data_IF_032634524927
#
_entry.id   IF_032634524927
#
_cell.length_a   1.000
_cell.length_b   1.000
_cell.length_c   1.000
_cell.angle_alpha   90.00
_cell.angle_beta   90.00
_cell.angle_gamma   90.00
#
_symmetry.space_group_name_H-M   'P 1'
#
loop_
_entity.id
_entity.type
_entity.pdbx_description
1 polymer ?
#
# COMPACT_ATOMS: atom_id res chain seq x y z
N UNK A 1 16.47 -64.61 19.65
CA UNK A 1 18.40 -64.27 19.81
C UNK A 1 18.42 -62.50 19.03
N UNK A 2 19.34 -61.90 19.45
CA UNK A 2 20.30 -60.40 19.27
C UNK A 2 18.89 -59.26 19.27
N UNK A 3 18.48 -58.66 19.84
CA UNK A 3 18.45 -57.30 20.08
C UNK A 3 19.75 -56.57 19.63
N UNK A 4 19.43 -55.05 18.68
CA UNK A 4 20.43 -54.54 17.99
C UNK A 4 19.66 -53.01 18.11
N UNK A 5 20.44 -52.36 19.09
CA UNK A 5 20.31 -50.97 19.92
C UNK A 5 20.82 -50.12 18.62
N UNK A 6 20.09 -48.69 18.77
CA UNK A 6 21.00 -47.42 17.84
C UNK A 6 19.28 -46.65 17.89
N UNK A 7 19.58 -45.34 17.66
CA UNK A 7 18.45 -44.56 18.45
C UNK A 7 17.53 -43.46 17.70
N UNK A 8 16.80 -43.26 18.23
CA UNK A 8 15.46 -42.25 17.90
C UNK A 8 15.91 -40.68 17.72
N UNK A 9 15.97 -39.80 16.65
CA UNK A 9 15.85 -38.90 16.98
C UNK A 9 14.85 -37.91 17.26
N UNK A 10 13.97 -37.82 18.42
CA UNK A 10 12.66 -37.35 18.91
C UNK A 10 13.85 -36.01 18.88
N UNK A 11 13.05 -35.04 18.00
CA UNK A 11 12.93 -33.37 17.81
C UNK A 11 12.52 -33.05 19.22
N UNK A 12 13.05 -32.09 19.88
CA UNK A 12 12.41 -31.92 21.43
C UNK A 12 11.77 -30.53 20.89
N UNK A 13 10.80 -30.26 20.73
CA UNK A 13 9.84 -28.97 20.74
C UNK A 13 10.53 -28.48 22.18
N UNK A 14 11.15 -26.80 22.31
CA UNK A 14 11.42 -26.70 23.40
C UNK A 14 10.00 -25.70 23.72
N UNK A 15 8.88 -25.94 24.46
CA UNK A 15 7.81 -24.98 24.41
C UNK A 15 8.51 -23.36 25.42
N UNK A 16 8.11 -22.74 24.84
CA UNK A 16 8.60 -20.93 25.49
C UNK A 16 7.71 -21.06 27.17
N UNK A 17 8.46 -20.91 27.66
CA UNK A 17 7.65 -20.79 29.32
C UNK A 17 7.55 -19.02 28.96
N UNK A 18 5.50 -18.80 29.12
CA UNK A 18 5.15 -17.59 29.24
C UNK A 18 5.27 -17.04 30.84
N UNK A 19 5.85 -16.02 30.95
CA UNK A 19 5.03 -15.43 32.32
C UNK A 19 4.26 -15.49 33.00
N UNK A 20 4.11 -16.66 34.48
CA UNK A 20 3.56 -16.65 35.35
C UNK A 20 3.01 -15.69 35.83
N UNK A 21 1.56 -15.70 35.87
CA UNK A 21 0.67 -14.48 36.96
C UNK A 21 0.67 -15.30 38.45
N UNK A 22 1.31 -14.57 38.67
CA UNK A 22 0.53 -14.21 40.62
C UNK A 22 1.09 -13.70 41.28
N UNK A 23 0.46 -12.19 41.70
CA UNK A 23 0.40 -11.44 42.85
C UNK A 23 -0.97 -10.95 42.98
N UNK A 24 -1.84 -11.50 44.01
CA UNK A 24 -2.86 -10.68 44.70
C UNK A 24 -2.52 -9.48 45.03
N UNK A 25 -2.77 -8.16 44.87
CA UNK A 25 -2.34 -6.94 45.59
C UNK A 25 -3.63 -6.23 45.71
N UNK A 26 -4.88 -6.52 47.03
CA UNK A 26 -5.35 -5.39 46.85
C UNK A 26 -4.95 -4.40 47.02
N UNK A 27 -5.41 -3.14 46.49
CA UNK A 27 -5.46 -1.69 46.91
C UNK A 27 -6.66 -0.88 46.27
N UNK A 28 -6.79 -0.03 47.29
CA UNK A 28 -8.09 0.73 47.57
C UNK A 28 -8.10 1.92 46.39
N UNK A 29 -9.01 2.63 46.52
CA UNK A 29 -9.50 3.69 45.23
C UNK A 29 -9.62 4.63 46.41
N UNK A 30 -8.35 5.39 46.67
CA UNK A 30 -8.29 6.69 47.76
C UNK A 30 -8.68 7.79 46.47
N UNK A 31 -10.02 8.47 46.71
CA UNK A 31 -9.76 10.00 45.64
C UNK A 31 -8.68 10.95 45.82
N UNK A 32 -8.02 11.35 44.92
CA UNK A 32 -7.56 12.58 44.83
C UNK A 32 -8.02 13.73 44.09
N UNK A 33 -8.12 15.12 44.32
CA UNK A 33 -8.86 15.80 44.44
C UNK A 33 -7.97 16.51 43.17
N UNK A 34 -8.53 17.30 41.92
CA UNK A 34 -7.50 17.78 40.97
C UNK A 34 -8.60 19.31 41.19
N UNK A 35 -7.58 19.97 41.33
CA UNK A 35 -7.56 21.26 41.55
C UNK A 35 -7.55 22.28 40.45
N UNK A 36 -8.25 22.48 39.52
CA UNK A 36 -8.12 23.08 38.31
C UNK A 36 -8.19 24.70 38.57
N UNK A 37 -7.17 25.46 38.27
CA UNK A 37 -6.80 26.83 38.62
C UNK A 37 -7.39 27.76 37.27
N UNK A 38 -8.47 28.74 38.04
CA UNK A 38 -9.83 29.37 36.94
C UNK A 38 -9.08 30.62 36.50
N UNK A 39 -8.41 31.14 36.08
CA UNK A 39 -7.88 32.20 35.73
C UNK A 39 -7.34 33.14 34.96
N UNK A 40 -8.01 32.35 33.48
CA UNK A 40 -8.01 33.14 32.18
C UNK A 40 -9.37 33.00 31.49
N UNK A 41 -9.72 34.26 32.26
CA UNK A 41 -10.95 34.67 31.15
C UNK A 41 -11.09 36.31 31.51
N UNK A 42 -11.08 37.10 30.55
CA UNK A 42 -11.34 38.23 30.69
C UNK A 42 -10.01 39.51 31.24
N UNK A 43 -9.72 40.04 30.20
CA UNK A 43 -9.07 41.13 29.98
C UNK A 43 -8.80 41.79 29.20
N UNK A 44 -10.17 41.84 28.19
CA UNK A 44 -9.68 42.90 26.86
C UNK A 44 -10.70 44.30 26.83
N UNK A 45 -10.35 45.59 27.29
CA UNK A 45 -10.40 46.30 27.66
C UNK A 45 -9.98 47.29 28.01
N UNK A 46 -8.79 48.66 27.15
CA UNK A 46 -8.82 50.00 27.02
C UNK A 46 -7.53 50.04 26.34
N UNK A 47 -7.93 51.37 25.53
CA UNK A 47 -7.07 52.05 25.05
C UNK A 47 -6.20 53.17 25.47
N UNK A 48 -4.95 52.97 25.36
CA UNK A 48 -3.80 54.26 25.59
C UNK A 48 -2.81 54.14 24.70
N UNK A 49 -3.02 55.33 23.91
CA UNK A 49 -1.69 55.91 23.01
C UNK A 49 -0.11 56.14 23.22
N UNK A 50 0.68 55.67 22.73
CA UNK A 50 2.15 55.84 23.26
C UNK A 50 2.72 56.08 21.63
N UNK A 51 4.02 56.81 21.43
CA UNK A 51 4.12 56.91 20.01
C UNK A 51 5.30 56.42 19.42
N UNK A 52 5.63 56.07 18.04
CA UNK A 52 6.38 55.34 17.79
C UNK A 52 7.56 55.28 17.60
N UNK A 53 8.31 54.67 18.61
CA UNK A 53 9.80 54.67 18.69
C UNK A 53 10.51 53.66 17.90
N UNK A 54 11.66 54.24 17.11
CA UNK A 54 12.32 53.54 16.51
C UNK A 54 12.84 51.88 16.70
N UNK A 55 11.83 51.29 15.35
CA UNK A 55 12.32 49.41 15.51
C UNK A 55 13.58 49.06 15.42
N UNK A 56 14.05 48.82 16.50
CA UNK A 56 15.87 48.26 16.45
C UNK A 56 14.65 46.68 15.85
N UNK A 57 15.56 46.28 15.16
CA UNK A 57 15.66 45.30 14.57
C UNK A 57 16.29 43.65 15.37
N UNK A 58 15.34 43.59 16.50
CA UNK A 58 16.12 42.21 17.23
C UNK A 58 16.29 41.22 16.13
N UNK A 59 17.59 41.01 16.01
CA UNK A 59 18.14 39.73 15.24
C UNK A 59 17.84 38.96 15.97
N UNK A 60 16.37 37.64 15.74
CA UNK A 60 16.22 36.71 16.36
C UNK A 60 17.77 35.49 16.17
N UNK A 61 18.37 35.03 17.31
CA UNK A 61 19.39 34.31 17.50
C UNK A 61 19.07 33.03 16.64
N UNK A 62 19.85 32.70 15.70
CA UNK A 62 19.68 31.15 14.90
C UNK A 62 18.94 30.09 15.80
N UNK A 63 17.75 29.92 15.19
CA UNK A 63 17.31 28.89 16.32
C UNK A 63 18.19 26.99 16.45
N UNK A 64 18.85 27.14 17.18
CA UNK A 64 19.94 26.05 17.33
C UNK A 64 18.92 25.31 17.62
N UNK A 65 19.09 23.93 17.10
CA UNK A 65 18.61 22.69 16.80
C UNK A 65 18.81 22.00 18.90
N UNK A 66 18.09 22.24 19.25
CA UNK A 66 18.34 21.88 20.94
C UNK A 66 18.10 20.33 20.97
N UNK A 67 18.90 19.39 20.51
CA UNK A 67 19.03 17.98 20.73
C UNK A 67 19.84 17.70 21.82
N UNK A 68 19.01 18.24 22.86
CA UNK A 68 19.27 16.91 24.19
C UNK A 68 19.04 15.66 24.45
N UNK A 69 20.02 15.24 23.67
CA UNK A 69 19.79 13.72 23.31
C UNK A 69 19.19 12.15 24.94
N UNK A 70 18.22 12.60 25.20
CA UNK A 70 17.33 11.51 26.30
C UNK A 70 17.28 10.03 25.90
N UNK A 71 18.09 9.61 25.04
CA UNK A 71 18.14 8.24 25.00
C UNK A 71 18.75 7.50 26.50
N UNK A 72 17.96 7.93 27.39
CA UNK A 72 17.91 7.30 28.85
C UNK A 72 17.69 5.85 28.59
N UNK A 73 18.50 5.09 29.29
CA UNK A 73 18.58 3.42 29.50
C UNK A 73 17.19 3.35 30.07
N UNK A 74 16.53 3.93 30.97
CA UNK A 74 15.01 3.88 31.42
C UNK A 74 13.97 3.89 30.45
N UNK A 75 14.08 4.55 29.23
CA UNK A 75 12.91 4.63 27.78
C UNK A 75 12.81 3.28 27.20
N UNK A 76 13.89 2.96 27.51
CA UNK A 76 14.22 1.12 26.09
C UNK A 76 13.18 0.38 27.07
N UNK A 77 13.50 0.20 28.37
CA UNK A 77 12.61 -0.85 29.15
C UNK A 77 10.96 -0.55 29.62
N UNK A 78 10.52 1.01 29.35
CA UNK A 78 9.62 0.98 29.30
C UNK A 78 8.65 1.03 27.87
N UNK A 79 9.22 1.45 26.36
CA UNK A 79 8.89 1.23 25.22
C UNK A 79 8.21 0.15 25.20
N UNK A 80 7.05 0.46 24.80
CA UNK A 80 6.00 -0.23 23.74
C UNK A 80 6.43 -0.70 22.11
N UNK A 81 6.68 -1.85 21.65
CA UNK A 81 6.78 -1.98 20.26
C UNK A 81 5.15 -1.61 19.51
N UNK A 82 5.23 -1.09 18.50
CA UNK A 82 3.96 -1.04 17.64
C UNK A 82 4.13 -2.44 16.63
N UNK A 83 3.48 -2.99 15.99
CA UNK A 83 3.57 -3.75 15.32
C UNK A 83 4.37 -3.91 13.95
N UNK A 84 5.19 -4.65 13.27
CA UNK A 84 5.77 -4.64 12.58
C UNK A 84 5.68 -3.96 11.55
N UNK A 85 4.39 -3.96 10.67
CA UNK A 85 3.74 -2.88 9.89
C UNK A 85 3.55 -1.48 10.10
N UNK A 86 3.12 -1.54 11.21
CA UNK A 86 3.16 -0.62 11.56
C UNK A 86 4.44 0.47 11.61
N UNK A 87 5.22 0.40 12.28
CA UNK A 87 7.11 0.52 12.48
C UNK A 87 7.22 0.89 11.03
N UNK A 88 6.87 -0.29 10.10
CA UNK A 88 7.40 -0.26 8.94
C UNK A 88 6.69 1.20 8.06
N UNK A 89 5.54 1.76 8.50
CA UNK A 89 4.88 2.61 7.93
C UNK A 89 3.87 2.16 6.90
N UNK A 90 3.32 0.55 6.60
CA UNK A 90 2.90 0.17 5.90
C UNK A 90 1.33 0.16 5.73
N UNK A 91 1.21 -0.57 6.67
CA UNK A 91 -0.38 -0.30 7.42
C UNK A 91 -1.28 0.46 8.62
N UNK A 92 -2.32 1.23 8.06
CA UNK A 92 -3.06 1.63 9.18
C UNK A 92 -3.95 0.77 9.59
N UNK A 93 -3.82 -0.03 10.86
CA UNK A 93 -4.64 -0.90 11.74
C UNK A 93 -5.80 -0.50 12.12
N UNK A 94 -6.06 1.11 12.24
CA UNK A 94 -7.29 1.18 12.33
C UNK A 94 -8.51 1.29 11.27
N UNK A 95 -8.01 1.60 10.22
CA UNK A 95 -8.94 1.08 8.85
C UNK A 95 -8.42 -0.12 8.57
N UNK A 96 -7.53 -0.77 8.85
CA UNK A 96 -7.36 -2.50 8.58
C UNK A 96 -8.55 -3.39 9.82
N UNK A 97 -9.23 -2.81 10.73
CA UNK A 97 -9.54 -3.59 11.41
C UNK A 97 -11.32 -3.48 11.32
N UNK A 98 -11.42 -2.63 10.78
CA UNK A 98 -12.98 -2.40 9.88
C UNK A 98 -13.23 -3.38 8.67
N UNK A 99 -12.34 -2.74 8.32
CA UNK A 99 -12.13 -4.10 6.96
C UNK A 99 -12.52 -5.16 6.65
N UNK A 100 -11.25 -5.94 7.79
CA UNK A 100 -11.63 -7.39 7.43
C UNK A 100 -11.99 -7.82 8.54
N UNK A 101 -12.54 -7.15 9.69
CA UNK A 101 -13.70 -7.97 10.57
C UNK A 101 -14.74 -7.87 10.04
N UNK A 102 -15.05 -10.07 10.38
CA UNK A 102 -16.49 -10.40 10.06
C UNK A 102 -17.69 -10.48 10.73
N UNK A 103 -19.07 -10.14 10.53
CA UNK A 103 -19.61 -10.42 11.67
C UNK A 103 -19.63 -11.89 12.07
N UNK A 104 -19.66 -12.08 13.34
CA UNK A 104 -19.67 -13.50 14.40
C UNK A 104 -20.80 -14.33 13.85
N UNK A 105 -21.63 -13.44 13.85
CA UNK A 105 -22.78 -14.54 13.14
C UNK A 105 -22.85 -15.29 11.62
N UNK A 106 -21.93 -14.91 10.65
CA UNK A 106 -21.76 -15.30 9.51
C UNK A 106 -20.25 -16.39 9.50
N UNK A 107 -20.24 -16.58 10.98
CA UNK A 107 -18.72 -17.70 11.03
C UNK A 107 -17.83 -17.70 10.07
N UNK A 108 -17.94 -18.96 9.13
CA UNK A 108 -16.62 -18.99 8.27
C UNK A 108 -16.17 -18.03 6.84
N UNK A 109 -18.06 -17.79 7.11
CA UNK A 109 -17.77 -16.54 5.62
C UNK A 109 -16.57 -15.68 5.19
N UNK A 110 -16.02 -16.08 4.36
CA UNK A 110 -14.74 -15.12 4.05
C UNK A 110 -15.51 -13.41 3.59
N UNK A 111 -14.55 -12.84 4.68
CA UNK A 111 -14.86 -10.83 3.94
C UNK A 111 -13.45 -11.01 2.96
N UNK A 112 -14.22 -10.25 1.87
CA UNK A 112 -13.50 -10.18 0.49
C UNK A 112 -12.91 -8.91 0.36
N UNK A 113 -11.54 -8.77 0.44
CA UNK A 113 -11.15 -7.09 0.02
C UNK A 113 -10.52 -7.29 -1.04
N UNK A 114 -10.87 -6.06 -2.15
CA UNK A 114 -9.48 -5.58 -3.21
C UNK A 114 -8.86 -5.02 -2.51
N UNK A 115 -7.47 -5.23 -2.36
CA UNK A 115 -6.28 -4.59 -2.31
C UNK A 115 -5.77 -3.66 -3.40
N UNK A 116 -5.93 -2.46 -3.51
CA UNK A 116 -5.07 -1.78 -4.56
C UNK A 116 -3.87 -1.14 -3.93
N UNK A 117 -2.95 -1.07 -4.61
CA UNK A 117 -1.60 -0.24 -4.05
C UNK A 117 -0.57 -0.19 -5.42
N UNK A 118 -0.58 1.14 -5.51
CA UNK A 118 0.45 1.57 -6.41
C UNK A 118 1.64 2.15 -5.92
N UNK A 119 2.79 1.30 -6.69
CA UNK A 119 3.99 1.66 -6.63
C UNK A 119 4.78 2.47 -7.72
N UNK A 120 5.80 3.01 -7.80
CA UNK A 120 6.35 4.13 -8.29
C UNK A 120 6.33 3.41 -10.14
N UNK A 121 6.14 2.31 -10.33
CA UNK A 121 6.28 1.71 -11.40
C UNK A 121 5.49 0.50 -11.89
N UNK A 122 4.64 0.45 -10.92
CA UNK A 122 3.72 -0.67 -11.05
C UNK A 122 2.14 -0.56 -9.93
N UNK A 123 1.38 -1.06 -10.95
CA UNK A 123 0.13 -0.98 -10.32
C UNK A 123 -0.61 -2.88 -9.64
N UNK A 124 -0.85 -3.04 -8.07
CA UNK A 124 -0.81 -4.16 -8.21
C UNK A 124 -2.11 -3.91 -7.45
N UNK A 125 -3.35 -5.09 -7.81
CA UNK A 125 -4.46 -5.72 -7.85
C UNK A 125 -4.58 -6.61 -7.09
N UNK A 126 -5.25 -6.91 -5.82
CA UNK A 126 -5.18 -8.47 -5.27
C UNK A 126 -6.75 -8.43 -4.46
N UNK A 127 -7.45 -9.80 -4.65
CA UNK A 127 -8.84 -10.08 -3.82
C UNK A 127 -7.98 -10.70 -2.85
N UNK A 128 -8.20 -10.61 -1.21
CA UNK A 128 -7.63 -11.21 -0.70
C UNK A 128 -8.80 -11.27 0.93
N UNK A 129 -8.45 -12.33 1.45
CA UNK A 129 -9.33 -12.00 2.91
C UNK A 129 -8.60 -12.82 3.82
N UNK A 130 -9.27 -12.54 4.95
CA UNK A 130 -8.25 -12.72 6.58
C UNK A 130 -8.65 -14.05 6.91
N UNK A 131 -7.59 -14.66 7.44
CA UNK A 131 -7.46 -16.06 8.16
C UNK A 131 -5.94 -15.75 9.79
N UNK A 132 -6.07 -17.24 10.60
CA UNK A 132 -5.72 -16.23 11.71
C UNK A 132 -4.53 -16.74 11.26
N UNK A 133 -3.59 -17.14 10.91
CA UNK A 133 -2.22 -17.23 9.78
C UNK A 133 -1.85 -16.02 8.80
N UNK A 134 -2.75 -15.20 8.50
CA UNK A 134 -2.48 -14.33 7.41
C UNK A 134 -3.52 -14.35 6.64
N UNK A 135 -3.14 -12.86 5.65
CA UNK A 135 -4.07 -13.42 4.33
C UNK A 135 -3.89 -14.02 3.30
N UNK A 136 -4.86 -15.16 2.70
CA UNK A 136 -5.22 -15.31 1.52
C UNK A 136 -5.35 -14.92 0.45
N UNK A 137 -4.04 -14.82 -0.47
CA UNK A 137 -4.78 -13.90 -1.71
C UNK A 137 -5.31 -15.12 -2.73
N UNK A 138 -6.51 -14.75 -3.27
CA UNK A 138 -7.55 -15.47 -3.95
C UNK A 138 -6.84 -15.30 -5.33
N UNK A 139 -6.96 -13.84 -5.59
CA UNK A 139 -6.31 -13.56 -6.78
C UNK A 139 -5.96 -12.11 -7.08
N UNK A 140 -4.54 -12.61 -8.18
CA UNK A 140 -3.55 -11.06 -8.50
C UNK A 140 -3.87 -10.46 -9.81
N UNK A 141 -3.41 -9.29 -9.81
CA UNK A 141 -3.15 -8.62 -11.40
C UNK A 141 -2.30 -7.96 -11.14
N UNK A 142 -1.49 -7.28 -12.11
CA UNK A 142 -0.26 -6.08 -11.93
C UNK A 142 -0.29 -5.64 -13.16
N UNK A 143 0.18 -4.35 -13.38
CA UNK A 143 0.38 -3.61 -14.06
C UNK A 143 1.03 -3.84 -15.61
N UNK A 144 2.54 -4.54 -15.16
CA UNK A 144 3.43 -5.36 -15.55
C UNK A 144 3.17 -6.74 -16.71
N UNK A 145 1.67 -6.81 -16.29
CA UNK A 145 1.09 -8.13 -17.01
C UNK A 145 0.27 -7.32 -18.29
N UNK A 146 0.31 -6.22 -18.62
CA UNK A 146 -0.29 -5.36 -19.57
C UNK A 146 0.29 -5.26 -20.60
N UNK A 147 1.33 -5.38 -21.11
CA UNK A 147 2.36 -5.47 -22.46
C UNK A 147 2.10 -6.69 -22.69
N UNK A 148 1.80 -7.63 -22.22
CA UNK A 148 0.85 -8.93 -23.24
C UNK A 148 -0.32 -8.67 -23.95
N UNK A 149 -1.41 -7.81 -23.17
CA UNK A 149 -2.75 -7.26 -23.75
C UNK A 149 -2.68 -5.48 -24.55
N UNK A 150 -1.36 -5.67 -25.17
CA UNK A 150 -0.92 -4.39 -25.68
C UNK A 150 -0.60 -2.85 -25.25
N UNK A 151 -0.64 -2.56 -24.39
CA UNK A 151 -0.24 -1.89 -23.05
C UNK A 151 0.95 -1.97 -22.91
N UNK A 152 2.33 -1.68 -23.78
CA UNK A 152 3.59 -1.52 -23.44
C UNK A 152 4.52 -0.46 -22.56
N UNK A 153 3.82 0.76 -22.34
CA UNK A 153 3.72 2.00 -22.17
C UNK A 153 3.06 2.30 -20.69
N UNK A 154 3.40 3.67 -20.51
CA UNK A 154 2.37 4.09 -19.32
C UNK A 154 1.46 3.24 -17.82
N UNK A 155 2.01 2.01 -17.61
CA UNK A 155 1.98 1.26 -16.29
C UNK A 155 1.36 1.67 -15.36
N UNK A 156 1.59 2.91 -14.82
CA UNK A 156 1.10 3.90 -13.66
C UNK A 156 0.15 4.89 -14.27
N UNK A 157 -0.57 4.99 -15.46
CA UNK A 157 -1.36 6.46 -15.04
C UNK A 157 -2.99 5.55 -14.66
N UNK A 158 -3.79 6.36 -15.40
CA UNK A 158 -5.09 6.21 -14.51
C UNK A 158 -5.97 4.76 -15.51
N UNK A 159 -5.48 5.09 -16.82
CA UNK A 159 -6.18 4.40 -17.87
C UNK A 159 -5.74 2.62 -17.61
N UNK A 160 -3.93 2.66 -17.31
CA UNK A 160 -3.09 1.26 -16.82
C UNK A 160 -4.38 0.93 -15.15
N UNK A 161 -4.38 1.81 -14.25
CA UNK A 161 -5.25 1.15 -13.03
C UNK A 161 -6.29 0.52 -13.66
N UNK A 162 -7.10 1.16 -14.42
CA UNK A 162 -8.81 0.78 -14.94
C UNK A 162 -8.38 -0.57 -15.24
N UNK A 163 -7.24 -0.87 -16.59
CA UNK A 163 -7.19 -2.06 -17.18
C UNK A 163 -6.70 -2.97 -15.77
N UNK A 164 -5.67 -2.66 -15.38
CA UNK A 164 -5.52 -3.68 -14.18
C UNK A 164 -6.96 -3.96 -13.41
N UNK A 165 -7.59 -3.61 -13.26
CA UNK A 165 -8.72 -3.58 -12.43
C UNK A 165 -9.52 -4.68 -12.69
N UNK A 166 -10.15 -4.06 -14.38
CA UNK A 166 -10.70 -5.34 -14.91
C UNK A 166 -10.28 -6.57 -15.29
N UNK A 167 -8.58 -6.58 -15.52
CA UNK A 167 -8.08 -7.97 -15.56
C UNK A 167 -8.11 -9.09 -14.09
N UNK A 168 -8.16 -8.12 -13.12
CA UNK A 168 -8.47 -8.43 -11.76
C UNK A 168 -9.48 -9.34 -11.72
N UNK A 169 -10.71 -8.47 -11.92
CA UNK A 169 -12.30 -8.84 -12.16
C UNK A 169 -12.23 -10.05 -12.58
N UNK A 170 -11.85 -10.04 -14.11
CA UNK A 170 -12.53 -11.06 -15.36
C UNK A 170 -11.41 -12.36 -14.47
N UNK A 171 -10.48 -12.16 -14.15
CA UNK A 171 -9.57 -13.44 -13.89
C UNK A 171 -10.21 -14.10 -12.91
N UNK A 172 -10.85 -13.38 -11.61
CA UNK A 172 -11.63 -13.83 -10.52
C UNK A 172 -12.63 -14.48 -11.12
N UNK A 173 -13.33 -14.10 -12.09
CA UNK A 173 -14.87 -14.54 -12.32
C UNK A 173 -14.81 -15.68 -13.04
N UNK A 174 -13.89 -15.85 -14.02
CA UNK A 174 -13.54 -17.33 -14.96
C UNK A 174 -13.13 -18.41 -13.56
N UNK A 175 -12.61 -17.56 -12.48
CA UNK A 175 -11.87 -18.84 -11.51
C UNK A 175 -12.84 -19.31 -10.71
N UNK A 176 -14.42 -18.54 -10.64
CA UNK A 176 -15.21 -18.76 -9.73
C UNK A 176 -16.58 -19.52 -10.86
N UNK A 177 -16.49 -19.33 -12.45
CA UNK A 177 -17.24 -20.07 -13.41
C UNK A 177 -18.04 -19.09 -12.98
N UNK A 178 -17.81 -17.50 -12.84
CA UNK A 178 -19.50 -16.86 -12.79
C UNK A 178 -19.10 -15.39 -14.17
N UNK A 179 -18.46 -15.95 -14.83
CA UNK A 179 -17.66 -15.19 -16.33
C UNK A 179 -19.20 -14.65 -17.15
N UNK A 180 -19.70 -15.78 -17.30
CA UNK A 180 -20.29 -15.69 -18.35
C UNK A 180 -21.74 -14.86 -18.36
N UNK A 181 -21.96 -15.40 -16.61
CA UNK A 181 -23.35 -14.73 -16.07
C UNK A 181 -22.80 -13.05 -15.85
N UNK A 182 -21.80 -12.86 -14.99
CA UNK A 182 -21.81 -11.43 -14.64
C UNK A 182 -20.70 -11.01 -15.44
N UNK A 183 -20.83 -10.12 -17.47
CA UNK A 183 -20.21 -9.82 -18.08
C UNK A 183 -19.60 -8.37 -17.74
N UNK A 184 -20.19 -7.52 -16.82
CA UNK A 184 -20.63 -6.15 -16.72
C UNK A 184 -20.29 -5.36 -17.42
N UNK A 185 -19.95 -4.36 -17.81
CA UNK A 185 -20.24 -3.59 -18.72
C UNK A 185 -18.93 -3.37 -19.87
N UNK A 186 -19.23 -4.08 -21.13
CA UNK A 186 -18.35 -4.28 -21.95
C UNK A 186 -18.08 -2.86 -22.42
N UNK A 187 -18.46 -1.89 -22.56
CA UNK A 187 -18.14 -0.68 -23.57
C UNK A 187 -17.99 0.41 -22.31
N UNK A 188 -16.83 0.91 -22.27
CA UNK A 188 -16.68 1.82 -20.73
C UNK A 188 -16.74 3.41 -21.15
N UNK A 189 -18.32 3.52 -20.68
CA UNK A 189 -18.97 5.01 -20.94
C UNK A 189 -18.87 5.82 -19.98
N UNK A 190 -18.03 5.66 -18.67
CA UNK A 190 -17.43 6.28 -17.22
C UNK A 190 -18.52 6.62 -16.38
N UNK A 191 -19.74 5.85 -16.85
CA UNK A 191 -21.02 6.07 -16.16
C UNK A 191 -21.16 5.12 -14.65
N UNK A 192 -22.10 5.71 -13.81
CA UNK A 192 -22.35 5.01 -12.49
C UNK A 192 -22.75 3.56 -12.78
N UNK A 193 -22.17 1.88 -12.25
CA UNK A 193 -22.41 1.01 -12.53
C UNK A 193 -22.01 -0.03 -11.25
N UNK A 194 -23.61 -0.19 -10.98
CA UNK A 194 -23.13 -1.60 -9.75
C UNK A 194 -24.19 -2.80 -10.66
N UNK A 195 -23.03 -3.98 -9.86
CA UNK A 195 -23.40 -5.18 -10.67
C UNK A 195 -24.97 -5.49 -9.98
N UNK A 196 -25.89 -5.66 -10.46
CA UNK A 196 -26.92 -6.34 -9.21
C UNK A 196 -26.66 -7.84 -9.28
N UNK A 197 -27.36 -8.54 -8.52
CA UNK A 197 -27.71 -10.50 -8.61
C UNK A 197 -28.90 -10.34 -9.35
N UNK A 198 -28.82 -11.80 -10.23
CA UNK A 198 -29.34 -11.84 -10.91
C UNK A 198 -30.10 -13.15 -10.33
N UNK A 199 -31.92 -12.98 -9.88
CA UNK A 199 -32.47 -14.46 -9.23
C UNK A 199 -31.94 -16.06 -9.64
N UNK A 200 -32.44 -16.53 -8.67
CA UNK A 200 -31.96 -18.44 -9.43
C UNK A 200 -30.31 -18.34 -9.93
N UNK A 201 -29.37 -17.16 -10.16
CA UNK A 201 -28.49 -17.34 -10.36
C UNK A 201 -27.18 -17.54 -9.04
N UNK A 202 -26.27 -17.96 -9.53
CA UNK A 202 -24.99 -17.75 -7.47
C UNK A 202 -24.99 -16.19 -7.73
N UNK A 203 -25.20 -15.30 -6.72
CA UNK A 203 -24.84 -14.02 -6.22
C UNK A 203 -23.36 -13.42 -7.01
N UNK A 204 -23.88 -11.94 -6.90
CA UNK A 204 -22.26 -11.44 -7.93
C UNK A 204 -21.33 -11.46 -6.83
N UNK A 205 -20.05 -11.28 -7.42
CA UNK A 205 -19.19 -12.03 -5.90
C UNK A 205 -18.65 -9.76 -5.78
N UNK A 206 -19.36 -9.81 -4.07
CA UNK A 206 -19.11 -9.01 -3.50
C UNK A 206 -17.50 -8.93 -2.68
N UNK A 207 -17.05 -7.72 -2.85
CA UNK A 207 -15.87 -7.40 -2.53
C UNK A 207 -15.92 -6.14 -1.59
N UNK A 208 -14.59 -5.61 -1.35
CA UNK A 208 -14.83 -4.52 -0.23
C UNK A 208 -13.24 -3.54 -0.96
N UNK A 209 -13.61 -2.43 -0.85
CA UNK A 209 -11.66 -1.84 -1.52
C UNK A 209 -11.06 -1.16 -0.07
N UNK A 210 -9.98 -1.92 -0.33
CA UNK A 210 -8.67 -1.67 0.45
C UNK A 210 -7.98 -1.07 -0.10
N UNK A 211 -7.83 0.70 0.52
CA UNK A 211 -7.09 1.91 -0.26
C UNK A 211 -5.44 2.08 0.46
N UNK A 212 -5.46 0.85 1.86
CA UNK A 212 -4.50 1.10 2.76
C UNK A 212 -3.92 2.59 3.31
N UNK A 213 -2.85 3.19 2.51
CA UNK A 213 -2.12 4.57 2.97
C UNK A 213 -2.31 5.50 2.61
N UNK A 214 -3.35 5.24 1.61
CA UNK A 214 -2.85 6.07 0.06
C UNK A 214 -4.31 7.15 0.57
N UNK A 215 -4.19 8.53 0.05
CA UNK A 215 -5.15 9.34 0.30
C UNK A 215 -6.17 9.27 -0.96
N UNK A 216 -7.89 9.80 -0.32
CA UNK A 216 -9.04 9.40 -1.08
C UNK A 216 -9.02 10.54 -1.87
N UNK A 217 -8.23 11.08 -2.55
CA UNK A 217 -8.77 12.18 -3.25
C UNK A 217 -9.45 12.34 -4.74
N UNK A 218 -10.08 12.94 -4.99
CA UNK A 218 -11.00 12.47 -6.42
C UNK A 218 -10.29 12.79 -7.33
N UNK A 219 -10.25 11.78 -8.57
CA UNK A 219 -9.42 11.56 -9.93
C UNK A 219 -8.35 10.86 -9.23
N UNK A 220 -8.20 9.58 -8.07
CA UNK A 220 -6.96 9.01 -7.57
C UNK A 220 -6.97 7.52 -8.14
N UNK A 221 -6.07 7.39 -9.01
CA UNK A 221 -5.79 6.44 -9.81
C UNK A 221 -5.74 4.87 -9.13
N UNK A 222 -6.50 4.77 -8.10
CA UNK A 222 -6.64 3.57 -6.88
C UNK A 222 -8.09 3.67 -7.50
N UNK A 223 -9.01 4.54 -7.30
CA UNK A 223 -10.68 4.79 -8.20
C UNK A 223 -10.91 3.99 -9.62
N UNK A 224 -9.59 4.04 -10.60
CA UNK A 224 -9.54 4.22 -11.82
C UNK A 224 -9.30 2.12 -11.63
N UNK A 225 -8.61 1.79 -11.15
CA UNK A 225 -8.53 0.17 -10.85
C UNK A 225 -9.88 -0.72 -10.10
N UNK A 226 -10.77 0.48 -8.73
CA UNK A 226 -11.79 0.25 -8.36
C UNK A 226 -12.95 0.19 -9.58
N UNK A 227 -13.23 1.62 -10.26
CA UNK A 227 -13.73 1.35 -11.86
C UNK A 227 -13.92 0.32 -12.61
N UNK A 228 -12.40 -0.23 -12.87
CA UNK A 228 -12.11 -1.59 -14.03
C UNK A 228 -12.51 -2.97 -13.06
N UNK A 229 -12.65 -3.01 -12.32
CA UNK A 229 -12.82 -4.23 -11.64
C UNK A 229 -14.64 -3.99 -11.80
N UNK A 230 -15.56 -3.12 -11.12
CA UNK A 230 -16.58 -3.04 -11.37
C UNK A 230 -16.97 -3.59 -12.26
N UNK A 231 -16.88 -2.65 -13.49
CA UNK A 231 -17.06 -2.70 -15.34
C UNK A 231 -16.61 -4.34 -15.73
N UNK A 232 -15.84 -4.95 -15.11
CA UNK A 232 -15.64 -5.93 -14.82
C UNK A 232 -16.58 -6.98 -14.38
N UNK A 233 -17.58 -7.20 -13.76
CA UNK A 233 -18.65 -7.67 -13.01
C UNK A 233 -18.35 -8.21 -11.91
N UNK A 234 -17.49 -7.25 -10.68
CA UNK A 234 -17.90 -7.75 -9.39
C UNK A 234 -18.27 -6.49 -8.74
N UNK A 235 -19.06 -6.67 -7.55
CA UNK A 235 -20.08 -5.90 -6.71
C UNK A 235 -18.90 -5.29 -5.98
N UNK A 236 -18.86 -4.36 -5.89
CA UNK A 236 -18.03 -3.03 -4.99
C UNK A 236 -18.86 -2.31 -4.48
N UNK A 237 -19.28 -1.80 -3.60
CA UNK A 237 -20.33 -0.98 -3.36
C UNK A 237 -19.26 0.05 -2.97
N UNK A 238 -19.49 1.34 -3.87
CA UNK A 238 -18.88 2.82 -3.54
C UNK A 238 -19.69 3.53 -4.35
N UNK A 239 -19.82 5.32 -4.34
CA UNK A 239 -20.05 6.10 -5.12
C UNK A 239 -19.17 7.02 -5.97
N UNK A 240 -19.90 7.94 -6.90
CA UNK A 240 -19.36 8.19 -8.11
C UNK A 240 -18.24 9.63 -7.51
N UNK A 241 -18.50 10.15 -6.41
CA UNK A 241 -17.88 11.02 -5.68
C UNK A 241 -16.30 11.49 -5.87
N UNK A 242 -15.76 9.84 -6.22
CA UNK A 242 -14.37 9.96 -5.91
C UNK A 242 -13.70 9.84 -7.68
N UNK A 243 -13.84 9.64 -8.45
CA UNK A 243 -13.87 9.48 -9.95
C UNK A 243 -14.16 10.89 -10.84
N UNK A 244 -12.94 11.02 -10.99
CA UNK A 244 -12.52 12.24 -12.44
C UNK A 244 -13.57 12.90 -12.97
N UNK A 245 -13.82 13.76 -12.95
CA UNK A 245 -15.09 14.52 -13.20
C UNK A 245 -16.09 14.88 -11.83
N UNK A 246 -16.10 14.30 -11.07
CA UNK A 246 -17.03 15.05 -9.67
C UNK A 246 -16.12 16.00 -9.80
N UNK A 247 -17.65 17.01 -10.23
CA UNK A 247 -17.25 18.43 -9.06
C UNK A 247 -17.81 18.86 -7.82
N UNK A 248 -16.67 19.56 -6.64
CA UNK A 248 -16.96 19.54 -5.22
C UNK A 248 -18.11 20.26 -4.70
N UNK A 249 -18.11 21.34 -6.14
CA UNK A 249 -18.86 22.87 -5.90
C UNK A 249 -20.36 22.33 -6.74
N UNK A 250 -20.61 21.94 -7.87
CA UNK A 250 -21.98 21.54 -7.78
C UNK A 250 -22.66 20.06 -7.71
N UNK A 251 -21.88 19.52 -7.30
CA UNK A 251 -21.73 18.33 -6.63
C UNK A 251 -22.58 17.32 -8.19
N UNK A 252 -22.07 17.88 -9.38
CA UNK A 252 -22.61 17.01 -10.35
C UNK A 252 -21.40 15.98 -10.76
N UNK A 253 -21.69 15.07 -11.69
CA UNK A 253 -20.64 14.07 -12.07
C UNK A 253 -20.89 13.90 -13.42
N UNK A 254 -19.95 14.05 -14.36
CA UNK A 254 -19.51 14.25 -16.07
C UNK A 254 -18.97 12.83 -16.13
N UNK A 255 -19.51 11.84 -16.63
CA UNK A 255 -19.57 10.75 -16.78
C UNK A 255 -18.25 10.91 -18.26
N UNK A 256 -18.48 11.84 -19.15
CA UNK A 256 -17.64 12.04 -20.79
C UNK A 256 -15.85 12.20 -19.58
N UNK A 257 -16.23 12.84 -18.66
CA UNK A 257 -14.66 13.72 -17.97
C UNK A 257 -13.96 12.20 -17.89
N UNK A 258 -14.93 11.26 -16.95
CA UNK A 258 -14.81 9.97 -16.39
C UNK A 258 -14.16 9.01 -17.88
N UNK A 259 -14.74 8.90 -18.51
CA UNK A 259 -14.39 8.43 -19.95
C UNK A 259 -12.68 8.66 -20.70
N UNK A 260 -12.85 10.07 -20.33
CA UNK A 260 -11.58 10.60 -21.39
C UNK A 260 -10.22 10.11 -20.50
N UNK A 261 -10.43 10.04 -18.57
CA UNK A 261 -9.36 8.97 -17.90
C UNK A 261 -9.10 7.63 -18.56
N UNK A 262 -10.29 7.07 -18.59
CA UNK A 262 -10.46 5.78 -18.88
C UNK A 262 -9.65 5.28 -19.91
N UNK A 263 -9.76 6.29 -21.14
CA UNK A 263 -9.23 5.59 -22.43
C UNK A 263 -7.58 6.61 -22.36
N UNK A 264 -7.34 7.38 -21.57
CA UNK A 264 -5.88 7.83 -21.29
C UNK A 264 -6.21 9.36 -22.01
N UNK A 265 -7.14 9.94 -22.83
CA UNK A 265 -7.26 10.91 -23.98
C UNK A 265 -6.62 12.25 -23.14
N UNK A 266 -6.62 12.69 -21.94
CA UNK A 266 -5.98 13.44 -21.33
C UNK A 266 -4.39 13.45 -21.25
N UNK A 267 -4.00 12.24 -21.61
CA UNK A 267 -2.28 11.78 -21.82
C UNK A 267 -2.12 12.37 -23.19
N UNK A 268 -2.58 11.99 -23.81
CA UNK A 268 -3.13 12.37 -25.50
C UNK A 268 -2.82 13.96 -25.67
N UNK A 269 -3.97 14.41 -25.18
CA UNK A 269 -4.29 16.38 -24.91
C UNK A 269 -2.91 16.48 -24.15
N UNK A 270 -2.03 15.78 -23.20
CA UNK A 270 -1.16 16.66 -22.77
C UNK A 270 0.28 16.32 -23.82
N UNK A 271 0.42 14.96 -24.34
CA UNK A 271 1.57 15.08 -25.44
C UNK A 271 1.14 16.10 -26.60
N UNK A 272 -0.22 16.09 -26.82
CA UNK A 272 -0.19 17.67 -28.37
C UNK A 272 -0.09 19.08 -27.66
N UNK A 273 0.01 19.23 -26.33
CA UNK A 273 0.06 20.59 -25.65
C UNK A 273 1.53 20.96 -25.66
N UNK A 274 2.08 19.57 -25.12
CA UNK A 274 3.36 20.24 -25.02
C UNK A 274 4.25 19.61 -26.02
N UNK A 275 4.06 18.87 -26.98
CA UNK A 275 4.44 19.40 -28.58
C UNK A 275 4.78 20.79 -28.87
N UNK A 276 3.34 21.28 -28.99
CA UNK A 276 3.13 22.73 -29.29
C UNK A 276 4.28 23.31 -29.06
N UNK A 277 4.18 23.48 -27.31
CA UNK A 277 4.60 24.38 -26.37
C UNK A 277 6.00 24.26 -26.13
N UNK A 278 6.46 22.84 -26.17
CA UNK A 278 7.74 22.39 -25.96
C UNK A 278 8.37 21.19 -26.44
N UNK A 279 9.19 21.06 -27.53
CA UNK A 279 9.89 20.28 -27.91
C UNK A 279 10.60 19.29 -26.73
N UNK A 280 11.82 20.36 -26.05
CA UNK A 280 12.46 19.59 -25.10
C UNK A 280 12.03 18.81 -23.90
N UNK A 281 11.07 19.42 -23.51
CA UNK A 281 10.24 18.93 -22.54
C UNK A 281 9.68 17.48 -22.69
N UNK A 282 8.98 17.52 -24.06
CA UNK A 282 8.21 16.56 -24.99
C UNK A 282 9.12 15.55 -25.15
N UNK A 283 10.34 15.31 -25.53
CA UNK A 283 11.26 14.52 -25.90
C UNK A 283 11.43 13.77 -24.36
N UNK A 284 11.86 14.47 -23.51
CA UNK A 284 12.39 14.11 -22.27
C UNK A 284 11.19 13.62 -21.09
N UNK A 285 10.03 13.78 -21.33
CA UNK A 285 8.69 13.35 -20.92
C UNK A 285 8.30 11.55 -21.48
N UNK A 286 8.17 12.28 -22.84
CA UNK A 286 7.64 10.56 -23.77
C UNK A 286 8.37 10.26 -24.71
N UNK A 287 9.83 9.98 -24.15
CA UNK A 287 11.01 9.82 -24.71
C UNK A 287 10.92 8.10 -25.45
N UNK A 288 9.97 7.35 -23.85
CA UNK A 288 9.85 6.45 -24.62
C UNK A 288 8.10 5.89 -25.36
N UNK A 289 7.72 6.72 -25.80
CA UNK A 289 6.53 6.86 -26.89
C UNK A 289 7.04 7.03 -27.97
N UNK A 290 7.98 8.17 -28.21
CA UNK A 290 8.65 7.72 -29.23
C UNK A 290 9.65 7.48 -29.72
N UNK A 291 10.01 6.38 -28.28
CA UNK A 291 11.08 4.83 -29.34
C UNK A 291 10.32 3.80 -29.48
N UNK A 292 8.95 4.02 -29.16
CA UNK A 292 8.23 3.01 -29.49
C UNK A 292 6.93 3.36 -30.74
N UNK A 293 7.35 4.63 -31.22
CA UNK A 293 6.32 5.18 -32.27
C UNK A 293 4.77 5.11 -32.00
N UNK A 294 4.35 5.34 -30.49
CA UNK A 294 3.21 5.64 -30.38
C UNK A 294 3.22 7.21 -30.42
N UNK A 295 1.94 7.60 -31.26
CA UNK A 295 1.53 9.23 -31.21
C UNK A 295 0.02 9.14 -30.18
N UNK A 296 0.09 10.53 -30.12
CA UNK A 296 -1.42 10.60 -29.41
C UNK A 296 -3.05 10.30 -29.69
N UNK A 297 -3.12 10.42 -30.96
CA UNK A 297 -4.27 9.53 -31.53
C UNK A 297 -4.34 8.11 -31.32
N UNK A 298 -3.44 7.37 -30.93
CA UNK A 298 -3.26 6.19 -31.00
C UNK A 298 -3.66 5.59 -29.62
N UNK A 299 -3.60 6.33 -28.71
CA UNK A 299 -3.82 6.01 -27.02
C UNK A 299 -4.96 5.21 -27.01
N UNK A 300 -5.83 5.96 -27.34
CA UNK A 300 -7.40 5.64 -27.11
C UNK A 300 -7.54 4.06 -28.03
N UNK A 301 -7.25 3.64 -28.72
CA UNK A 301 -7.66 2.68 -29.57
C UNK A 301 -6.69 1.54 -28.67
N UNK A 302 -5.78 2.19 -28.30
CA UNK A 302 -4.34 1.20 -27.44
C UNK A 302 -5.09 0.07 -26.29
N UNK A 303 -5.94 1.07 -25.99
CA UNK A 303 -6.84 1.05 -24.58
C UNK A 303 -7.94 0.05 -24.81
N UNK A 304 -8.65 0.35 -26.09
CA UNK A 304 -9.69 -0.12 -26.57
C UNK A 304 -9.43 -1.36 -26.75
N UNK A 305 -8.72 -1.01 -27.64
CA UNK A 305 -8.07 -2.72 -28.19
C UNK A 305 -7.37 -3.80 -26.63
N UNK A 306 -6.74 -3.40 -25.70
CA UNK A 306 -6.28 -3.87 -24.53
C UNK A 306 -7.79 -4.47 -23.99
N UNK A 307 -8.47 -3.29 -23.24
CA UNK A 307 -9.81 -3.59 -23.12
C UNK A 307 -10.82 -5.41 -23.65
N UNK A 308 -10.35 -5.17 -24.81
CA UNK A 308 -11.48 -6.19 -25.50
C UNK A 308 -10.26 -7.80 -25.42
N UNK A 309 -9.08 -7.85 -25.48
CA UNK A 309 -8.04 -8.63 -25.11
C UNK A 309 -8.10 -9.07 -23.76
N UNK A 310 -8.05 -8.17 -22.87
CA UNK A 310 -8.51 -9.10 -21.27
C UNK A 310 -9.70 -9.47 -21.35
N UNK A 311 -10.86 -9.25 -21.80
CA UNK A 311 -11.69 -9.98 -21.88
C UNK A 311 -11.80 -11.22 -22.61
N UNK A 312 -11.08 -11.34 -23.58
CA UNK A 312 -11.02 -12.71 -24.37
C UNK A 312 -9.82 -13.91 -23.18
N UNK A 313 -8.82 -13.25 -22.81
CA UNK A 313 -7.49 -13.81 -22.09
C UNK A 313 -7.56 -13.36 -20.26
N UNK A 314 -7.89 -13.43 -19.77
CA UNK A 314 -7.88 -13.32 -18.49
C UNK A 314 -7.03 -13.72 -17.82
N UNK A 315 -6.30 -14.76 -18.48
CA UNK A 315 -6.02 -16.00 -17.63
C UNK A 315 -4.42 -15.88 -17.38
N UNK A 316 -3.67 -16.02 -15.85
CA UNK A 316 -2.44 -15.54 -15.33
C UNK A 316 -1.63 -17.14 -16.50
N UNK A 317 -0.38 -16.41 -17.21
CA UNK A 317 0.69 -17.12 -17.57
C UNK A 317 1.67 -16.82 -16.49
N UNK A 318 2.19 -17.89 -15.93
CA UNK A 318 3.10 -18.46 -14.77
C UNK A 318 4.60 -18.13 -15.91
N UNK A 319 5.43 -17.60 -14.88
CA UNK A 319 7.01 -17.33 -15.62
C UNK A 319 7.77 -19.00 -15.41
N UNK A 320 8.44 -19.59 -16.56
CA UNK A 320 8.55 -21.42 -16.34
C UNK A 320 10.14 -20.83 -15.35
N UNK A 321 10.52 -21.98 -14.81
CA UNK A 321 11.50 -21.80 -13.92
C UNK A 321 13.10 -22.11 -15.38
N UNK A 322 13.65 -20.90 -14.24
CA UNK A 322 14.87 -20.31 -15.12
C UNK A 322 16.12 -21.89 -14.92
N UNK A 323 15.58 -23.03 -15.96
CA UNK A 323 17.07 -24.15 -15.58
C UNK A 323 18.70 -22.88 -15.25
N UNK A 324 19.22 -23.85 -14.82
CA UNK A 324 20.85 -23.71 -14.27
C UNK A 324 21.10 -22.86 -13.40
N UNK A 325 19.91 -22.25 -12.62
CA UNK A 325 20.37 -20.76 -11.55
C UNK A 325 20.84 -21.47 -10.45
N UNK A 326 22.42 -21.36 -10.08
CA UNK A 326 23.18 -21.36 -9.23
C UNK A 326 22.87 -20.60 -7.91
N UNK A 327 22.46 -20.74 -6.90
CA UNK A 327 22.65 -19.94 -5.91
C UNK A 327 23.25 -19.41 -5.16
N UNK A 328 23.85 -18.35 -5.56
CA UNK A 328 24.73 -17.84 -5.19
C UNK A 328 24.10 -17.19 -4.01
N UNK A 329 25.32 -16.81 -2.58
CA UNK A 329 24.78 -15.92 -1.33
C UNK A 329 25.37 -14.65 -1.75
N UNK A 330 24.24 -13.58 -1.18
CA UNK A 330 25.21 -12.01 -1.39
C UNK A 330 25.45 -11.30 -0.37
N UNK A 331 24.54 -12.31 0.68
CA UNK A 331 24.66 -11.60 2.11
C UNK A 331 26.12 -12.48 3.38
N UNK A 332 26.49 -11.67 3.76
CA UNK A 332 27.64 -11.87 4.97
C UNK A 332 26.70 -13.11 5.60
N UNK A 333 27.62 -14.12 5.98
CA UNK A 333 27.12 -14.90 7.04
C UNK A 333 27.22 -14.37 8.61
N UNK A 334 26.36 -14.25 8.92
CA UNK A 334 26.01 -14.60 10.24
C UNK A 334 26.92 -14.87 11.49
N UNK A 335 27.99 -14.15 11.74
CA UNK A 335 29.35 -14.67 12.60
C UNK A 335 28.76 -15.71 13.86
N UNK A 336 29.74 -17.00 14.43
CA UNK A 336 29.46 -17.82 15.09
C UNK A 336 29.48 -16.98 16.38
N UNK A 337 28.93 -17.64 17.52
CA UNK A 337 29.40 -16.90 18.94
C UNK A 337 31.48 -17.08 19.09
N UNK A 338 32.06 -18.65 18.75
CA UNK A 338 33.37 -18.32 18.62
C UNK A 338 34.29 -17.23 17.49
N UNK A 339 33.80 -17.28 16.53
CA UNK A 339 34.57 -16.11 15.76
C UNK A 339 34.46 -14.92 16.59
N UNK A 340 32.98 -14.46 16.87
CA UNK A 340 32.66 -13.12 17.78
C UNK A 340 33.80 -13.12 19.23
N UNK A 341 33.97 -13.98 19.87
CA UNK A 341 34.53 -14.40 21.00
C UNK A 341 35.98 -14.16 20.62
N UNK A 342 36.78 -14.65 19.36
CA UNK A 342 37.51 -14.84 19.24
C UNK A 342 38.33 -13.52 18.11
N UNK A 343 37.18 -12.68 17.62
CA UNK A 343 37.77 -11.69 17.13
C UNK A 343 37.74 -10.26 17.89
N UNK A 344 36.86 -10.20 19.42
CA UNK A 344 37.28 -9.49 20.57
C UNK A 344 38.56 -9.76 21.02
N UNK A 345 38.89 -11.03 21.43
CA UNK A 345 39.95 -11.37 22.14
C UNK A 345 41.55 -10.92 21.40
N UNK A 346 41.32 -11.10 20.02
CA UNK A 346 41.96 -11.12 18.97
C UNK A 346 42.49 -9.35 18.64
N UNK A 347 41.20 -8.39 18.87
CA UNK A 347 41.45 -7.11 18.78
C UNK A 347 42.10 -6.39 20.03
N UNK A 348 41.67 -7.01 21.46
CA UNK A 348 42.48 -7.08 22.69
C UNK A 348 43.97 -7.03 22.50
N UNK A 349 44.41 -8.17 22.19
CA UNK A 349 45.73 -8.68 21.96
C UNK A 349 46.43 -7.46 21.25
N UNK A 350 46.09 -7.13 20.22
CA UNK A 350 46.66 -6.08 19.16
C UNK A 350 46.47 -5.09 19.38
N UNK A 351 45.82 -4.38 20.17
CA UNK A 351 45.48 -3.06 20.95
C UNK A 351 47.00 -3.05 21.99
N UNK A 352 46.72 -4.01 23.05
CA UNK A 352 48.14 -4.13 23.70
C UNK A 352 48.92 -3.46 23.58
N UNK A 353 49.88 -4.82 22.22
CA UNK A 353 50.58 -4.33 21.31
C UNK A 353 51.06 -3.46 20.71
N UNK A 354 49.99 -2.68 20.06
CA UNK A 354 50.11 -1.33 19.75
C UNK A 354 50.75 -0.41 20.89
N UNK A 355 50.39 -0.27 21.93
CA UNK A 355 50.78 0.68 23.08
C UNK A 355 52.11 -0.15 23.80
N UNK A 356 52.05 -0.63 23.33
CA UNK A 356 53.84 -1.37 24.40
C UNK A 356 54.77 -0.89 22.94
N UNK A 357 54.45 -0.81 21.73
CA UNK A 357 55.27 -1.04 20.49
C UNK A 357 55.45 1.21 20.26
N UNK A 358 54.40 1.79 21.01
CA UNK A 358 54.62 3.05 20.62
C UNK A 358 55.01 3.59 22.35
N UNK A 359 55.53 3.16 22.93
CA UNK A 359 55.64 3.40 24.09
C UNK A 359 57.87 3.30 23.97
N UNK A 360 58.09 2.62 23.17
CA UNK A 360 59.37 2.65 22.59
C UNK A 360 59.46 3.70 21.80
#
# INVERSE_FOLDING_TARGET
>A
FRLGTGPFSRSLVRPRRGPTNNAHGSFRITEGAVTVNPDYRNQLTSRETVKPGRVERYRQPPVGIRTKLSKKRGLTTSSYSSSTDEAEGKTDYYARRRLVVQDKNKYNTPKYRMIVRITNRDIICQVAYARIEGDKIVCAAYAHELPRYGVKLGLTNYAAAYCTGLLLARRMLQMYKLDEIYKGQEEANGEDYCVESIDGQPGAFRCFLDVGLARTTTGARIFGALKGAVDGGMDIPHSNKRFPGYDNESKEFNAEVHRKHIYGQHIAEYMKVLLDDDEEAYKRQFSRYNKLGVTADEIEEIYKKAHAAIRKDPAHKAKGVRPGVVKKRWTRIKMTLSERRNRIAQKKASYIKKLEAGAD
#
